data_IF_230918903653
#
_entry.id   IF_230918903653
#
_cell.length_a   1.000
_cell.length_b   1.000
_cell.length_c   1.000
_cell.angle_alpha   90.00
_cell.angle_beta   90.00
_cell.angle_gamma   90.00
#
_symmetry.space_group_name_H-M   'P 1'
#
loop_
_entity.id
_entity.type
_entity.pdbx_description
1 polymer ?
#
# COMPACT_ATOMS: atom_id res chain seq x y z
N UNK A 1 -8.01 16.99 14.44
CA UNK A 1 -9.35 15.98 14.41
C UNK A 1 -10.33 15.77 13.65
N UNK A 2 -11.33 16.60 14.84
CA UNK A 2 -12.34 17.02 14.87
C UNK A 2 -12.62 17.68 13.41
N UNK A 3 -11.71 19.14 13.05
CA UNK A 3 -11.51 19.51 11.98
C UNK A 3 -11.64 19.30 10.69
N UNK A 4 -10.68 17.86 10.63
CA UNK A 4 -10.98 16.77 9.80
C UNK A 4 -11.70 16.05 9.17
N UNK A 5 -12.35 15.80 10.30
CA UNK A 5 -13.81 15.10 9.87
C UNK A 5 -14.53 15.91 9.33
N UNK A 6 -14.54 17.10 10.02
CA UNK A 6 -16.03 18.03 9.69
C UNK A 6 -15.77 18.24 8.08
N UNK A 7 -14.45 18.38 7.63
CA UNK A 7 -13.90 18.12 5.80
C UNK A 7 -14.34 17.14 4.93
N UNK A 8 -14.75 15.68 5.61
CA UNK A 8 -14.98 14.73 4.89
C UNK A 8 -13.57 14.06 5.26
N UNK A 9 -12.08 14.49 5.35
CA UNK A 9 -11.10 14.07 5.03
C UNK A 9 -10.80 12.84 5.75
N UNK A 10 -11.37 12.44 6.88
CA UNK A 10 -10.61 11.53 7.79
C UNK A 10 -12.66 10.90 8.11
N UNK A 11 -12.63 9.42 8.88
CA UNK A 11 -13.64 8.73 9.62
C UNK A 11 -13.41 8.31 10.87
N UNK A 12 -14.38 8.01 11.63
CA UNK A 12 -13.97 7.81 12.48
C UNK A 12 -13.24 5.99 12.47
N UNK A 13 -13.19 5.29 11.89
CA UNK A 13 -12.63 4.14 11.57
C UNK A 13 -10.97 4.92 11.48
N UNK A 14 -10.69 5.60 10.69
CA UNK A 14 -9.72 6.66 10.93
C UNK A 14 -8.50 6.48 12.05
N UNK A 15 -9.84 7.58 12.79
CA UNK A 15 -9.47 8.04 14.20
C UNK A 15 -9.20 6.77 15.34
N UNK A 16 -9.94 5.82 14.82
CA UNK A 16 -9.92 4.72 15.43
C UNK A 16 -8.69 3.84 15.50
N UNK A 17 -8.17 3.80 14.06
CA UNK A 17 -6.80 3.03 13.73
C UNK A 17 -5.59 4.22 14.03
N UNK A 18 -5.77 5.19 14.04
CA UNK A 18 -4.79 6.61 14.64
C UNK A 18 -4.26 6.33 15.71
N UNK A 19 -5.75 6.40 16.92
CA UNK A 19 -5.72 5.83 18.23
C UNK A 19 -4.82 5.18 18.56
N UNK A 20 -5.20 3.72 17.94
CA UNK A 20 -3.91 2.88 18.28
C UNK A 20 -2.89 2.49 17.91
N UNK A 21 -2.56 2.97 16.96
CA UNK A 21 -1.45 3.13 16.13
C UNK A 21 -0.28 3.89 17.29
N UNK A 22 -0.95 5.06 17.16
CA UNK A 22 -0.41 6.13 18.00
C UNK A 22 0.81 5.77 19.79
N UNK A 23 0.05 4.86 20.07
CA UNK A 23 1.19 4.56 21.53
C UNK A 23 1.97 3.52 21.46
N UNK A 24 2.15 3.01 19.68
CA UNK A 24 3.38 2.07 19.60
C UNK A 24 4.29 3.09 18.92
N UNK A 25 4.04 4.27 18.67
CA UNK A 25 5.29 5.16 17.74
C UNK A 25 5.68 5.66 19.25
N UNK A 26 6.94 6.28 18.69
CA UNK A 26 7.96 7.01 19.70
C UNK A 26 7.34 8.72 19.35
N UNK A 27 7.67 9.50 20.57
CA UNK A 27 7.25 10.78 20.38
C UNK A 27 7.98 11.16 18.97
N UNK A 28 7.45 12.20 18.40
CA UNK A 28 7.78 13.19 16.78
C UNK A 28 7.92 12.09 15.48
N UNK A 29 7.75 11.04 15.87
CA UNK A 29 6.80 10.05 14.07
C UNK A 29 5.99 10.41 13.38
N UNK A 30 6.31 10.56 12.46
CA UNK A 30 5.10 10.78 11.61
C UNK A 30 4.18 9.82 11.35
N UNK A 31 2.66 9.66 11.98
CA UNK A 31 1.66 8.93 11.92
C UNK A 31 0.96 8.74 10.50
N UNK A 32 0.76 7.68 9.93
CA UNK A 32 -0.38 7.71 8.93
C UNK A 32 -1.68 7.95 9.33
N UNK A 33 -2.47 9.09 8.92
CA UNK A 33 -4.23 9.39 9.44
C UNK A 33 -5.04 8.25 8.16
N UNK A 34 -4.20 8.65 6.68
CA UNK A 34 -5.19 7.71 5.84
C UNK A 34 -4.37 8.00 4.47
N UNK A 35 -4.53 7.22 3.64
CA UNK A 35 -4.12 6.45 2.38
C UNK A 35 -4.71 6.90 1.59
N UNK A 36 -4.22 6.88 0.18
CA UNK A 36 -5.59 7.05 -0.91
C UNK A 36 -6.64 8.29 -0.55
N UNK A 37 -5.88 9.60 -0.56
CA UNK A 37 -6.74 10.71 -0.91
C UNK A 37 -6.94 11.06 -2.26
N UNK A 38 -8.09 11.16 -2.84
CA UNK A 38 -8.72 11.53 -4.11
C UNK A 38 -8.08 12.76 -4.20
N UNK A 39 -8.01 13.86 -5.72
CA UNK A 39 -7.48 14.85 -5.71
C UNK A 39 -8.65 16.06 -5.24
N UNK A 40 -9.85 15.73 -5.24
CA UNK A 40 -10.50 16.89 -4.49
C UNK A 40 -10.21 17.06 -2.84
N UNK A 41 -9.91 15.85 -2.32
CA UNK A 41 -9.86 15.84 -0.54
C UNK A 41 -8.01 16.68 -0.56
N UNK A 42 -7.06 16.09 -1.65
CA UNK A 42 -6.13 16.87 -1.40
C UNK A 42 -5.73 18.65 -1.70
N UNK A 43 -6.71 18.72 -2.72
CA UNK A 43 -7.45 19.97 -2.93
C UNK A 43 -7.88 20.73 -1.69
N UNK A 44 -8.82 20.34 -1.41
CA UNK A 44 -9.44 20.86 0.05
C UNK A 44 -8.38 21.06 1.29
N UNK A 45 -7.71 19.90 1.32
CA UNK A 45 -6.78 19.78 2.19
C UNK A 45 -5.40 21.09 2.22
N UNK A 46 -4.90 21.37 0.67
CA UNK A 46 -4.70 22.12 0.41
C UNK A 46 -5.20 23.84 0.32
N UNK A 47 -5.51 24.09 0.39
CA UNK A 47 -6.65 25.32 0.53
C UNK A 47 -7.45 26.29 1.92
N UNK A 48 -7.68 24.53 2.45
CA UNK A 48 -7.99 24.87 4.41
C UNK A 48 -7.01 25.73 5.22
N UNK A 49 -5.59 25.53 5.05
CA UNK A 49 -4.34 26.18 5.71
C UNK A 49 -4.81 25.96 7.39
N UNK A 50 -5.84 25.47 7.98
CA UNK A 50 -5.86 25.62 9.36
C UNK A 50 -5.79 24.08 10.24
N UNK A 51 -4.76 23.09 9.15
CA UNK A 51 -4.73 21.49 9.42
C UNK A 51 -3.25 22.05 10.59
N UNK A 52 -3.07 22.20 11.20
CA UNK A 52 -1.24 22.57 12.02
C UNK A 52 -0.92 21.23 12.54
N UNK A 53 0.48 20.78 12.12
CA UNK A 53 0.43 19.36 12.68
C UNK A 53 0.40 18.44 11.45
N UNK A 54 -0.33 18.28 10.46
CA UNK A 54 -0.93 17.34 9.47
C UNK A 54 -0.44 17.92 8.44
N UNK A 55 -0.03 16.69 7.48
CA UNK A 55 0.87 16.86 5.94
C UNK A 55 -0.10 16.03 5.32
N UNK A 56 0.56 16.52 3.75
CA UNK A 56 -0.18 15.21 3.29
C UNK A 56 1.34 15.02 2.49
N UNK A 57 1.85 13.80 2.42
CA UNK A 57 3.25 13.26 2.39
C UNK A 57 2.65 12.62 0.63
N UNK A 58 3.34 12.47 -0.75
CA UNK A 58 3.37 11.41 -1.85
C UNK A 58 3.98 10.29 -1.34
N UNK A 59 2.97 9.38 -0.97
CA UNK A 59 3.69 7.63 -1.31
C UNK A 59 3.77 6.74 -2.48
N UNK A 60 4.36 5.77 -2.68
CA UNK A 60 4.30 4.82 -3.70
C UNK A 60 3.59 3.91 -2.97
N UNK A 61 2.88 3.19 -4.28
CA UNK A 61 1.88 2.28 -3.83
C UNK A 61 1.90 1.18 -4.90
N UNK A 62 1.94 -0.16 -4.77
CA UNK A 62 2.19 -1.33 -5.68
C UNK A 62 0.41 -1.70 -6.63
N UNK A 63 0.26 -1.40 -8.03
CA UNK A 63 -0.57 -1.98 -8.78
C UNK A 63 -0.35 -3.05 -9.03
N UNK A 64 -1.37 -3.72 -9.48
CA UNK A 64 -1.37 -5.80 -10.07
C UNK A 64 -2.59 -5.52 -10.80
N UNK A 65 -2.24 -5.42 -12.06
CA UNK A 65 -3.18 -5.33 -13.24
C UNK A 65 -4.00 -6.44 -12.96
N UNK A 66 -3.52 -7.99 -13.32
CA UNK A 66 -4.05 -8.82 -13.55
C UNK A 66 -4.30 -9.80 -12.37
N UNK A 67 -4.77 -9.19 -11.58
CA UNK A 67 -4.86 -9.48 -9.90
C UNK A 67 -5.57 -11.00 -9.41
N UNK A 68 -5.59 -12.05 -10.42
CA UNK A 68 -6.47 -12.83 -9.82
C UNK A 68 -5.43 -14.40 -10.59
N UNK A 69 -5.14 -14.06 -11.76
CA UNK A 69 -4.23 -15.26 -12.57
C UNK A 69 -2.68 -15.50 -12.26
N UNK A 70 -2.40 -14.37 -11.23
CA UNK A 70 -0.81 -14.18 -10.78
C UNK A 70 -0.01 -14.13 -9.81
N UNK A 71 -1.18 -13.97 -8.77
CA UNK A 71 -0.94 -13.62 -7.20
C UNK A 71 -0.23 -14.21 -6.55
N UNK A 72 -0.19 -15.63 -6.74
CA UNK A 72 0.76 -16.85 -6.16
C UNK A 72 2.00 -16.49 -6.83
N UNK A 73 2.48 -16.43 -8.01
CA UNK A 73 3.83 -16.31 -8.42
C UNK A 73 4.43 -14.59 -8.06
N UNK A 74 3.73 -13.82 -8.65
CA UNK A 74 4.07 -12.41 -8.30
C UNK A 74 4.37 -12.08 -6.67
N UNK A 75 2.92 -12.14 -5.80
CA UNK A 75 3.18 -12.23 -4.44
C UNK A 75 1.92 -10.82 -4.60
N UNK A 76 2.23 -10.23 -3.22
CA UNK A 76 1.94 -8.91 -2.99
C UNK A 76 3.06 -8.37 -1.71
N UNK A 77 2.71 -6.99 -1.40
CA UNK A 77 3.21 -6.33 -0.46
C UNK A 77 1.80 -5.92 0.83
N UNK A 78 2.58 -6.22 1.36
CA UNK A 78 1.43 -5.69 3.08
C UNK A 78 2.54 -4.57 4.13
N UNK A 79 1.88 -4.56 5.03
CA UNK A 79 2.43 -3.79 5.79
C UNK A 79 3.18 -4.44 6.98
N UNK A 80 4.53 -3.81 7.00
CA UNK A 80 5.51 -4.30 8.21
C UNK A 80 4.49 -4.55 9.33
N UNK A 81 4.82 -5.78 10.14
CA UNK A 81 5.09 -6.18 11.43
C UNK A 81 6.30 -6.46 12.13
N UNK A 82 6.39 -6.54 13.91
CA UNK A 82 7.20 -6.96 14.00
C UNK A 82 8.17 -7.49 13.97
N UNK A 83 7.85 -8.78 13.11
CA UNK A 83 9.25 -9.69 12.67
C UNK A 83 10.10 -9.20 11.39
N UNK A 84 9.13 -8.43 10.63
CA UNK A 84 9.70 -7.54 9.55
C UNK A 84 10.67 -6.83 9.82
N UNK A 85 10.09 -5.41 10.99
CA UNK A 85 10.79 -5.20 11.34
C UNK A 85 12.40 -5.21 12.14
N UNK A 86 12.12 -6.41 12.80
CA UNK A 86 13.70 -7.26 13.46
C UNK A 86 14.37 -7.65 12.39
N UNK A 87 14.04 -8.11 10.84
CA UNK A 87 14.71 -9.14 9.56
C UNK A 87 15.25 -7.77 9.14
N UNK A 88 14.49 -6.75 8.55
CA UNK A 88 14.67 -5.93 7.56
C UNK A 88 15.91 -5.13 7.97
N UNK A 89 17.09 -4.47 7.38
CA UNK A 89 18.25 -3.27 8.26
C UNK A 89 17.41 -1.85 8.25
N UNK A 90 17.25 -1.65 10.05
CA UNK A 90 16.91 -0.64 10.59
C UNK A 90 16.89 0.72 9.86
N UNK A 91 18.27 0.74 8.85
CA UNK A 91 18.29 2.16 8.72
C UNK A 91 17.98 2.47 7.28
N UNK A 92 18.23 1.24 6.45
CA UNK A 92 17.46 1.58 5.20
C UNK A 92 15.86 1.08 4.89
N UNK A 93 15.21 0.96 6.19
CA UNK A 93 14.06 0.53 5.93
C UNK A 93 13.44 1.74 7.04
N UNK A 94 13.99 2.50 7.53
CA UNK A 94 13.44 3.10 8.77
C UNK A 94 12.25 4.08 8.08
N UNK A 95 11.99 4.46 6.80
CA UNK A 95 10.85 5.10 6.28
C UNK A 95 9.97 4.19 5.30
N UNK A 96 10.42 2.66 5.46
CA UNK A 96 9.29 1.97 4.57
C UNK A 96 8.00 1.27 5.62
N UNK A 97 7.00 1.57 4.94
CA UNK A 97 6.01 1.03 5.78
C UNK A 97 5.41 -0.50 5.28
N UNK A 98 5.98 -0.80 3.82
CA UNK A 98 5.19 -1.94 3.27
C UNK A 98 6.47 -3.01 2.72
N UNK A 99 6.34 -3.87 2.73
CA UNK A 99 7.32 -4.80 2.25
C UNK A 99 6.58 -6.01 1.79
N UNK A 100 7.13 -6.98 0.69
CA UNK A 100 6.76 -7.67 0.18
C UNK A 100 6.60 -9.06 1.01
N UNK A 101 5.58 -9.77 1.04
CA UNK A 101 4.93 -10.89 1.95
C UNK A 101 5.18 -12.46 1.36
N UNK A 102 4.76 -12.51 -0.30
CA UNK A 102 4.77 -13.53 -0.82
C UNK A 102 5.83 -13.51 -2.41
N UNK A 103 5.84 -14.56 -3.18
CA UNK A 103 6.14 -14.47 -4.21
C UNK A 103 7.40 -13.71 -4.64
N UNK A 104 7.70 -13.33 -6.06
CA UNK A 104 8.74 -12.20 -6.29
C UNK A 104 8.87 -11.03 -5.39
N UNK A 105 7.24 -10.20 -4.86
CA UNK A 105 7.93 -9.37 -4.00
C UNK A 105 8.93 -9.59 -3.10
N UNK A 106 8.87 -10.51 -1.96
CA UNK A 106 9.15 -10.95 -1.34
C UNK A 106 10.74 -11.63 -1.19
N UNK A 107 10.62 -12.73 -2.17
CA UNK A 107 12.04 -13.00 -2.75
C UNK A 107 13.05 -12.20 -3.35
N UNK A 108 12.61 -10.56 -4.02
CA UNK A 108 13.38 -9.82 -4.53
C UNK A 108 13.47 -8.70 -3.83
N UNK A 109 12.76 -8.62 -2.64
CA UNK A 109 12.14 -7.57 -1.79
C UNK A 109 13.74 -6.13 -1.79
N UNK A 110 14.87 -7.09 -1.50
CA UNK A 110 15.60 -6.71 -1.82
C UNK A 110 16.79 -5.20 -2.76
N UNK A 111 16.26 -6.46 -3.87
CA UNK A 111 16.35 -5.61 -4.97
C UNK A 111 15.28 -4.32 -5.39
N UNK A 112 13.91 -4.72 -5.01
CA UNK A 112 12.96 -4.16 -5.25
C UNK A 112 12.67 -2.61 -4.28
N UNK A 113 13.26 -2.83 -3.41
CA UNK A 113 13.11 -1.79 -2.26
C UNK A 113 14.13 -0.78 -2.86
N UNK A 114 15.55 -1.07 -2.96
CA UNK A 114 16.92 -0.24 -3.17
C UNK A 114 17.13 0.44 -2.56
N UNK A 115 17.60 1.87 -2.00
CA UNK A 115 18.03 2.17 -0.89
C UNK A 115 17.54 3.23 -0.54
N UNK A 116 16.75 3.50 0.66
CA UNK A 116 16.34 4.73 1.32
C UNK A 116 17.59 6.22 1.40
N UNK A 117 16.99 6.75 1.10
CA UNK A 117 18.04 8.65 1.46
C UNK A 117 17.16 8.72 2.47
N UNK A 118 18.16 9.65 3.11
CA UNK A 118 18.06 10.64 3.74
C UNK A 118 17.80 12.82 3.84
N UNK A 119 16.13 12.79 4.66
CA UNK A 119 15.89 14.34 4.23
C UNK A 119 15.95 14.83 5.51
N UNK A 120 16.41 15.81 5.97
CA UNK A 120 16.69 16.75 6.53
C UNK A 120 15.27 17.87 6.60
N UNK A 121 14.28 17.91 7.51
CA UNK A 121 13.30 18.92 7.69
C UNK A 121 13.08 19.77 8.93
N UNK A 122 13.29 20.73 8.44
CA UNK A 122 13.55 21.88 9.39
C UNK A 122 11.76 22.23 9.66
N UNK A 123 11.50 22.58 10.90
CA UNK A 123 10.05 22.55 11.23
C UNK A 123 10.17 23.67 12.68
N UNK A 124 9.13 24.72 12.09
CA UNK A 124 9.08 25.95 13.15
C UNK A 124 8.33 25.58 14.62
N UNK A 125 8.25 25.93 15.31
CA UNK A 125 7.62 25.81 16.49
C UNK A 125 5.96 25.47 16.54
N UNK A 126 5.13 25.41 15.44
CA UNK A 126 3.84 24.73 15.31
C UNK A 126 3.90 23.77 14.30
N UNK A 127 4.95 23.19 14.46
CA UNK A 127 5.63 21.87 13.29
C UNK A 127 5.55 21.79 11.88
N UNK A 128 5.40 23.23 11.35
CA UNK A 128 5.27 23.08 9.74
C UNK A 128 6.81 23.57 9.38
N UNK A 129 6.95 22.42 8.26
CA UNK A 129 7.80 22.37 7.33
C UNK A 129 8.72 23.82 6.83
N UNK A 130 9.29 24.54 7.48
CA UNK A 130 9.95 25.72 6.71
C UNK A 130 11.12 25.27 5.86
N UNK A 131 11.84 24.21 5.59
CA UNK A 131 13.04 24.15 5.04
C UNK A 131 13.75 22.86 4.69
N UNK A 132 13.94 21.97 3.68
CA UNK A 132 14.45 20.51 3.81
C UNK A 132 15.32 20.30 2.53
N UNK A 133 16.18 19.45 3.27
CA UNK A 133 17.53 19.62 2.70
C UNK A 133 17.82 18.12 2.57
N UNK A 134 17.95 17.28 1.22
CA UNK A 134 18.56 16.12 0.88
C UNK A 134 19.98 16.03 1.74
N UNK A 135 19.85 15.02 2.45
CA UNK A 135 21.47 14.60 2.70
C UNK A 135 21.83 13.69 2.44
N UNK A 136 21.04 12.80 1.88
CA UNK A 136 21.34 11.47 0.80
C UNK A 136 20.27 11.16 -0.15
N UNK A 137 20.74 11.12 -1.54
CA UNK A 137 19.39 10.58 -2.60
C UNK A 137 19.17 8.96 -2.30
N UNK A 138 17.89 8.69 -2.22
CA UNK A 138 17.53 7.47 -2.65
C UNK A 138 18.04 6.64 -3.97
N UNK A 139 18.43 5.97 -4.15
CA UNK A 139 18.54 4.93 -4.97
C UNK A 139 17.52 3.97 -5.16
N UNK A 140 16.68 4.19 -6.24
CA UNK A 140 15.64 3.45 -6.92
C UNK A 140 15.60 2.32 -7.09
N UNK A 141 14.86 1.06 -6.31
CA UNK A 141 15.24 -0.72 -6.73
C UNK A 141 14.82 -0.42 -7.87
N UNK A 142 15.69 -2.07 -8.61
CA UNK A 142 15.61 -2.49 -9.23
C UNK A 142 14.31 -3.32 -10.17
N UNK A 143 14.08 -2.59 -11.51
CA UNK A 143 13.34 -3.66 -12.29
C UNK A 143 13.19 -4.90 -12.92
N UNK A 144 12.46 -5.41 -12.60
CA UNK A 144 12.26 -7.60 -12.57
C UNK A 144 11.72 -7.82 -13.89
N UNK A 145 12.45 -8.16 -14.95
CA UNK A 145 12.01 -8.66 -15.92
C UNK A 145 11.97 -10.23 -15.74
N UNK A 146 10.57 -10.59 -15.74
CA UNK A 146 10.19 -11.91 -15.53
C UNK A 146 9.78 -13.01 -17.25
N UNK A 147 10.12 -14.07 -16.79
CA UNK A 147 10.66 -15.26 -17.97
C UNK A 147 8.82 -15.51 -17.93
N UNK A 148 8.01 -15.00 -17.42
CA UNK A 148 6.75 -15.83 -16.94
C UNK A 148 5.65 -15.00 -18.25
N UNK A 149 5.26 -16.15 -18.79
CA UNK A 149 4.23 -15.48 -20.08
C UNK A 149 2.78 -15.49 -19.40
N UNK A 150 2.87 -13.92 -19.36
CA UNK A 150 1.07 -14.04 -18.75
C UNK A 150 0.07 -14.89 -19.52
N UNK A 151 -0.15 -14.30 -20.97
CA UNK A 151 -0.93 -15.04 -21.68
C UNK A 151 -0.58 -16.67 -21.03
N UNK A 152 0.10 -17.22 -21.63
CA UNK A 152 -0.34 -18.83 -21.21
C UNK A 152 -0.48 -18.82 -19.74
N UNK A 153 -0.18 -18.16 -18.64
CA UNK A 153 -0.49 -18.24 -17.72
C UNK A 153 -2.53 -18.38 -17.44
N UNK A 154 -3.20 -17.05 -18.15
CA UNK A 154 -4.63 -16.59 -18.34
C UNK A 154 -5.06 -17.67 -19.06
N UNK A 155 -4.77 -18.67 -19.77
CA UNK A 155 -5.22 -19.73 -20.37
C UNK A 155 -5.60 -21.17 -19.64
N UNK A 156 -4.61 -21.36 -18.60
CA UNK A 156 -4.06 -22.33 -17.57
C UNK A 156 -4.82 -21.79 -16.14
N UNK A 157 -6.24 -21.37 -16.17
CA UNK A 157 -7.12 -21.45 -15.42
C UNK A 157 -8.33 -21.59 -15.67
N UNK A 158 -8.98 -23.33 -15.60
CA UNK A 158 -9.81 -24.23 -16.13
C UNK A 158 -10.96 -22.85 -15.73
N UNK A 159 -11.46 -22.31 -15.31
CA UNK A 159 -12.71 -21.48 -15.13
C UNK A 159 -13.08 -20.50 -15.37
N UNK A 160 -13.04 -20.14 -17.26
CA UNK A 160 -13.97 -19.03 -17.68
C UNK A 160 -14.74 -20.11 -18.67
N UNK A 161 -15.94 -20.45 -18.13
CA UNK A 161 -17.13 -20.42 -18.81
C UNK A 161 -17.58 -19.03 -19.48
N UNK A 162 -17.34 -18.94 -20.34
CA UNK A 162 -18.34 -17.97 -20.65
C UNK A 162 -19.18 -18.57 -21.86
N UNK A 163 -20.15 -18.60 -21.09
CA UNK A 163 -21.66 -19.63 -21.35
C UNK A 163 -22.96 -18.70 -21.12
N UNK A 164 -23.65 -17.97 -21.79
CA UNK A 164 -25.07 -17.58 -22.18
C UNK A 164 -25.76 -18.18 -21.01
N UNK A 165 -26.94 -17.89 -20.13
CA UNK A 165 -27.79 -19.22 -19.52
C UNK A 165 -28.65 -19.35 -20.61
N UNK A 166 -28.93 -20.37 -21.15
CA UNK A 166 -30.90 -20.65 -20.99
C UNK A 166 -31.02 -21.86 -20.34
N UNK A 167 -32.40 -21.95 -19.73
CA UNK A 167 -33.29 -22.44 -19.38
C UNK A 167 -33.31 -24.30 -19.30
N UNK A 168 -33.79 -24.30 -18.11
CA UNK A 168 -33.74 -26.10 -17.65
C UNK A 168 -34.79 -27.47 -18.87
N UNK A 169 -34.96 -28.28 -18.88
CA UNK A 169 -34.73 -29.52 -18.05
C UNK A 169 -33.38 -30.99 -17.91
N UNK A 170 -33.48 -30.88 -16.67
CA UNK A 170 -32.69 -32.30 -16.42
C UNK A 170 -33.72 -33.48 -16.49
N UNK A 171 -33.36 -34.29 -17.10
CA UNK A 171 -33.90 -35.97 -17.52
C UNK A 171 -33.32 -36.68 -16.57
N UNK A 172 -33.49 -37.31 -15.49
CA UNK A 172 -32.88 -38.14 -14.45
C UNK A 172 -33.17 -39.76 -15.53
N UNK A 173 -32.29 -40.53 -15.15
CA UNK A 173 -31.82 -41.63 -15.21
C UNK A 173 -32.88 -42.75 -14.57
N UNK A 174 -33.66 -43.70 -15.62
CA UNK A 174 -33.89 -45.14 -14.73
C UNK A 174 -33.51 -46.19 -14.69
N UNK A 175 -33.68 -46.73 -13.03
CA UNK A 175 -33.05 -47.87 -13.23
C UNK A 175 -33.60 -48.52 -11.80
N UNK A 176 -35.15 -49.27 -12.20
CA UNK A 176 -35.78 -50.44 -11.30
C UNK A 176 -35.55 -50.92 -9.97
N UNK A 177 -36.32 -50.52 -9.04
CA UNK A 177 -36.82 -52.35 -8.74
C UNK A 177 -38.34 -52.06 -8.65
#
# INVERSE_FOLDING_TARGET
>A
MLALKKFGLINDNNIATFKKIKRRYKKFHSIPLKHKLNEEQVAKFLVSNQFIGIDIEPYFHRVYPNNSSNVHVTGYVSRMNKKDKAFYDKKNYAGTSFVGKTGIEKQYETLLHGKSGKKQIERNVTGRVINSKNIQEPEQGSDLYLSIDLDLQKKQSPYSKVGVAPLWPLIRPMGKS
#
